data_IF_175515242693
#
_entry.id   IF_175515242693
#
_cell.length_a   1.000
_cell.length_b   1.000
_cell.length_c   1.000
_cell.angle_alpha   90.00
_cell.angle_beta   90.00
_cell.angle_gamma   90.00
#
_symmetry.space_group_name_H-M   'P 1'
#
loop_
_entity.id
_entity.type
_entity.pdbx_description
1 polymer ?
#
# COMPACT_ATOMS: atom_id res chain seq x y z
N UNK A 1 -7.99 16.30 -8.38
CA UNK A 1 -7.05 16.17 -7.47
C UNK A 1 -6.98 14.75 -7.34
N UNK A 2 -6.03 14.13 -7.38
CA UNK A 2 -6.34 12.45 -6.96
C UNK A 2 -6.68 12.64 -5.24
N UNK A 3 -8.05 11.51 -5.30
CA UNK A 3 -8.77 11.35 -3.69
C UNK A 3 -7.60 10.60 -3.21
N UNK A 4 -6.63 10.00 -3.14
CA UNK A 4 -5.48 9.29 -2.51
C UNK A 4 -4.36 10.17 -1.95
N UNK A 5 -3.76 11.53 -2.39
CA UNK A 5 -2.81 12.10 -1.99
C UNK A 5 -3.40 12.54 -0.21
N UNK A 6 -2.26 12.24 0.62
CA UNK A 6 -2.31 12.19 1.64
C UNK A 6 -1.22 11.35 2.85
N UNK A 7 -1.59 11.41 4.16
CA UNK A 7 -1.29 10.59 4.72
C UNK A 7 -2.26 9.09 5.52
N UNK A 8 -1.96 8.23 6.12
CA UNK A 8 -2.26 6.69 5.65
C UNK A 8 -1.89 5.98 6.81
N UNK A 9 -2.81 5.68 7.76
CA UNK A 9 -2.23 4.76 8.52
C UNK A 9 -3.14 3.75 9.26
N UNK A 10 -3.21 2.17 9.33
CA UNK A 10 -3.99 1.23 9.48
C UNK A 10 -2.86 -0.12 10.00
N UNK A 11 -3.13 -1.13 9.27
CA UNK A 11 -2.31 -2.19 9.65
C UNK A 11 -2.22 -3.00 8.61
N UNK A 12 -1.15 -4.38 8.33
CA UNK A 12 -0.82 -5.43 8.05
C UNK A 12 -0.76 -6.66 8.46
N UNK A 13 -2.04 -7.31 8.08
CA UNK A 13 -2.41 -8.79 8.72
C UNK A 13 -1.34 -9.87 7.80
N UNK A 14 -0.73 -10.56 8.25
CA UNK A 14 0.13 -11.73 7.76
C UNK A 14 -0.49 -12.92 8.12
N UNK A 15 0.30 -13.92 7.22
CA UNK A 15 -0.36 -15.46 7.29
C UNK A 15 -0.19 -16.51 8.31
N UNK A 16 0.67 -15.71 9.18
CA UNK A 16 1.04 -16.28 10.42
C UNK A 16 -0.12 -15.82 11.66
N UNK A 17 -1.44 -15.33 11.15
CA UNK A 17 -2.29 -14.13 11.87
C UNK A 17 -1.31 -12.64 13.06
N UNK A 18 -0.09 -12.94 12.60
CA UNK A 18 0.34 -11.47 12.97
C UNK A 18 -0.37 -10.28 12.21
N UNK A 19 0.05 -9.17 12.85
CA UNK A 19 -0.86 -7.86 12.35
C UNK A 19 0.42 -6.90 13.20
N UNK A 20 1.03 -5.82 11.64
CA UNK A 20 1.57 -4.99 12.16
C UNK A 20 0.83 -3.80 11.47
N UNK A 21 0.95 -2.70 12.99
CA UNK A 21 0.79 -1.31 12.48
C UNK A 21 1.67 -0.65 11.31
N UNK A 22 1.12 0.15 10.23
CA UNK A 22 1.50 0.71 9.00
C UNK A 22 1.03 1.85 9.26
N UNK A 23 2.08 3.32 8.78
CA UNK A 23 2.10 4.43 8.48
C UNK A 23 2.65 4.64 6.95
N UNK A 24 2.00 5.11 5.73
CA UNK A 24 2.42 5.38 4.85
C UNK A 24 2.30 7.43 4.68
N UNK A 25 2.57 7.70 3.40
CA UNK A 25 2.35 9.21 2.07
C UNK A 25 2.22 9.34 1.24
N UNK A 26 1.05 8.87 0.74
CA UNK A 26 0.87 9.18 -0.63
C UNK A 26 1.09 10.43 -1.16
N UNK A 27 2.07 10.74 -2.05
CA UNK A 27 2.48 12.07 -2.79
C UNK A 27 1.98 11.85 -4.62
N UNK A 28 1.71 13.39 -4.49
CA UNK A 28 1.19 13.14 -6.18
C UNK A 28 2.72 13.31 -7.17
N UNK A 29 2.12 12.27 -8.03
CA UNK A 29 3.32 11.90 -9.42
C UNK A 29 2.45 13.23 -10.98
N UNK A 30 3.42 12.69 -11.65
CA UNK A 30 3.19 13.78 -13.09
C UNK A 30 2.14 14.08 -13.84
N UNK A 31 1.05 12.66 -13.55
CA UNK A 31 0.32 12.48 -14.70
C UNK A 31 -1.54 11.93 -13.97
N UNK A 32 -1.80 12.48 -12.54
CA UNK A 32 -2.97 12.31 -12.14
C UNK A 32 -3.23 10.98 -11.53
N UNK A 33 -3.15 10.40 -12.29
CA UNK A 33 -3.69 8.68 -12.25
C UNK A 33 -2.01 7.99 -11.17
N UNK A 34 -1.22 8.06 -11.38
CA UNK A 34 0.05 7.67 -10.78
C UNK A 34 0.34 8.67 -9.56
N UNK A 35 1.15 7.64 -8.42
CA UNK A 35 1.34 8.37 -7.44
C UNK A 35 3.06 7.37 -7.14
N UNK A 36 3.72 8.32 -5.85
CA UNK A 36 4.76 7.66 -5.29
C UNK A 36 4.25 8.09 -4.01
N UNK A 37 5.01 7.61 -3.12
CA UNK A 37 5.07 7.86 -1.79
C UNK A 37 5.72 7.31 -0.81
N UNK A 38 6.00 7.29 1.02
CA UNK A 38 6.61 6.29 1.48
C UNK A 38 6.65 6.22 2.70
N UNK A 39 6.89 4.74 3.66
CA UNK A 39 5.95 4.62 4.72
C UNK A 39 7.13 4.35 5.61
N UNK A 40 6.57 3.60 6.79
CA UNK A 40 7.44 2.57 8.05
C UNK A 40 6.11 1.82 8.28
N UNK A 41 6.87 0.61 8.43
CA UNK A 41 5.88 -0.41 9.76
C UNK A 41 7.18 -0.71 10.92
N UNK A 42 6.86 -1.05 11.78
CA UNK A 42 8.06 -1.04 13.05
C UNK A 42 8.88 -2.32 12.81
N UNK A 43 8.98 -2.64 11.63
CA UNK A 43 9.91 -3.72 11.02
C UNK A 43 10.99 -2.59 9.72
N UNK A 44 10.51 -1.61 9.54
CA UNK A 44 11.44 -0.84 8.53
C UNK A 44 10.68 -0.05 7.47
N UNK A 45 11.39 0.54 6.96
CA UNK A 45 11.02 1.94 5.76
C UNK A 45 11.15 1.47 4.68
N UNK A 46 10.20 1.88 3.68
CA UNK A 46 10.11 1.63 2.58
C UNK A 46 9.69 2.37 1.49
N UNK A 47 9.70 2.54 -0.24
CA UNK A 47 9.05 3.23 -0.71
C UNK A 47 7.72 2.85 -1.13
N UNK A 48 7.09 3.69 -1.83
CA UNK A 48 5.92 3.19 -2.43
C UNK A 48 6.08 3.81 -4.26
N UNK A 49 5.89 2.83 -5.40
CA UNK A 49 6.47 3.19 -6.42
C UNK A 49 5.21 2.51 -7.32
N UNK A 50 5.21 2.88 -8.42
CA UNK A 50 4.15 2.72 -9.24
C UNK A 50 2.62 2.35 -9.07
N UNK A 51 2.30 3.09 -8.14
CA UNK A 51 0.76 3.74 -7.55
C UNK A 51 0.06 3.85 -8.61
N UNK A 52 -1.07 3.66 -8.53
CA UNK A 52 -2.39 3.96 -9.62
C UNK A 52 -3.54 3.35 -9.22
N UNK A 53 -4.34 4.31 -9.30
CA UNK A 53 -6.06 4.65 -9.06
C UNK A 53 -6.68 4.16 -10.55
N UNK A 54 -7.42 3.35 -10.30
CA UNK A 54 -8.33 2.80 -11.31
C UNK A 54 -9.79 3.06 -11.28
N UNK A 55 -10.04 4.33 -12.36
CA UNK A 55 -11.57 4.50 -11.71
C UNK A 55 -12.77 3.48 -12.19
N UNK A 56 -13.41 2.94 -11.36
CA UNK A 56 -14.55 1.86 -12.29
C UNK A 56 -15.73 2.33 -11.50
N UNK A 57 -16.68 2.26 -12.33
CA UNK A 57 -18.41 2.47 -11.96
C UNK A 57 -18.71 1.31 -10.49
N UNK A 58 -18.43 2.03 -9.44
CA UNK A 58 -18.67 1.44 -8.33
C UNK A 58 -17.37 1.58 -7.01
N UNK A 59 -16.03 1.24 -7.32
CA UNK A 59 -15.46 1.46 -6.30
C UNK A 59 -14.27 1.59 -7.35
N UNK A 60 -13.29 2.39 -6.90
CA UNK A 60 -11.96 2.86 -7.19
C UNK A 60 -11.24 1.79 -6.69
N UNK A 61 -10.03 1.12 -7.71
CA UNK A 61 -9.16 -0.31 -7.58
C UNK A 61 -7.79 0.87 -7.10
N UNK A 62 -6.87 0.72 -6.23
CA UNK A 62 -5.93 0.76 -6.46
C UNK A 62 -5.03 -0.05 -6.15
N UNK A 63 -3.82 -0.01 -6.92
CA UNK A 63 -2.60 -0.81 -7.01
C UNK A 63 -1.05 0.02 -6.46
N UNK A 64 0.07 -0.70 -6.00
CA UNK A 64 1.16 -0.44 -5.88
C UNK A 64 2.30 -1.14 -5.55
N UNK A 65 3.15 -0.65 -5.64
CA UNK A 65 4.44 -1.74 -5.39
C UNK A 65 5.34 -1.15 -4.03
N UNK A 66 5.47 -1.69 -3.03
CA UNK A 66 6.58 -1.31 -1.94
C UNK A 66 7.80 -2.02 -2.02
N UNK A 67 8.78 -1.03 -2.15
CA UNK A 67 10.13 -1.73 -1.94
C UNK A 67 10.94 -1.35 -0.14
N UNK A 68 11.27 -2.58 0.01
CA UNK A 68 11.76 -2.08 1.67
C UNK A 68 13.33 -1.23 1.16
N UNK A 69 13.50 -0.64 2.09
CA UNK A 69 14.70 0.18 2.59
C UNK A 69 15.66 -0.42 3.60
N UNK A 70 14.99 -1.02 4.38
CA UNK A 70 16.04 -1.71 5.62
C UNK A 70 14.92 -3.06 5.97
N UNK A 71 15.78 -3.67 6.59
CA UNK A 71 14.97 -5.35 7.25
C UNK A 71 15.44 -6.50 6.05
N UNK A 72 14.68 -5.99 4.74
CA UNK A 72 14.12 -6.71 3.99
C UNK A 72 14.60 -5.27 2.32
N UNK A 73 15.80 -5.20 2.69
CA UNK A 73 16.10 -4.43 1.70
C UNK A 73 16.16 -4.58 0.45
N UNK A 74 15.21 -4.15 -0.67
CA UNK A 74 15.37 -4.44 -1.98
C UNK A 74 13.92 -5.56 -2.47
N UNK A 75 13.40 -5.88 -1.41
CA UNK A 75 12.33 -6.54 -1.61
C UNK A 75 10.85 -5.86 -2.35
N UNK A 76 10.56 -6.09 -3.10
CA UNK A 76 9.24 -5.54 -3.62
C UNK A 76 8.15 -6.64 -3.38
N UNK A 77 6.86 -6.08 -2.78
CA UNK A 77 5.90 -6.28 -2.23
C UNK A 77 4.53 -5.81 -3.23
N UNK A 78 3.94 -6.04 -3.86
CA UNK A 78 2.71 -5.98 -4.64
C UNK A 78 1.67 -5.98 -3.92
N UNK A 79 0.71 -4.59 -3.94
CA UNK A 79 -0.38 -4.07 -3.50
C UNK A 79 -1.61 -4.02 -4.21
N UNK A 80 -2.70 -4.43 -4.25
CA UNK A 80 -4.10 -4.52 -4.85
C UNK A 80 -5.09 -4.30 -3.52
N UNK A 81 -5.58 -3.33 -4.00
CA UNK A 81 -6.94 -2.88 -3.11
C UNK A 81 -7.98 -2.38 -3.56
N UNK A 82 -8.93 -1.36 -2.57
CA UNK A 82 -9.95 -0.65 -2.87
C UNK A 82 -9.98 0.61 -2.29
N UNK A 83 -10.59 1.67 -2.75
CA UNK A 83 -10.31 2.71 -1.58
C UNK A 83 -12.43 2.68 -1.54
N UNK A 84 -12.65 2.79 -0.24
CA UNK A 84 -13.75 3.44 0.15
C UNK A 84 -14.26 4.50 -0.40
N UNK A 85 -15.66 4.43 -0.84
CA UNK A 85 -16.90 5.45 -1.17
C UNK A 85 -16.32 6.53 -1.38
N UNK A 86 -16.29 7.00 0.29
CA UNK A 86 -15.76 7.92 0.91
C UNK A 86 -14.44 8.62 0.63
N UNK A 87 -13.54 7.97 -0.02
CA UNK A 87 -11.71 8.18 -0.05
C UNK A 87 -11.18 8.53 1.22
N UNK A 88 -11.86 7.66 2.23
CA UNK A 88 -11.73 8.24 3.55
C UNK A 88 -10.43 6.54 4.21
N UNK A 89 -10.72 5.20 3.19
CA UNK A 89 -10.07 4.14 4.03
C UNK A 89 -9.71 3.83 2.32
N UNK A 90 -8.66 2.75 2.84
CA UNK A 90 -8.29 1.76 1.70
C UNK A 90 -8.03 0.41 2.31
N UNK A 91 -8.30 -0.56 1.41
CA UNK A 91 -8.44 -1.98 1.75
C UNK A 91 -7.85 -3.07 0.83
N UNK A 92 -7.25 -3.95 1.25
CA UNK A 92 -7.13 -5.23 0.24
C UNK A 92 -6.18 -6.07 0.70
N UNK A 93 -5.52 -6.93 -0.33
CA UNK A 93 -4.34 -7.96 -0.32
C UNK A 93 -3.22 -7.21 -0.83
N UNK A 94 -1.84 -7.56 -0.27
CA UNK A 94 -0.31 -7.84 -0.68
C UNK A 94 -0.07 -8.93 -0.61
N UNK A 95 1.24 -9.20 -1.90
CA UNK A 95 1.43 -10.13 -2.33
C UNK A 95 3.38 -9.89 -2.52
N UNK A 96 4.09 -10.94 -1.49
CA UNK A 96 5.49 -10.70 -1.56
C UNK A 96 6.21 -11.68 -2.50
N UNK A 97 6.76 -10.69 -3.31
CA UNK A 97 8.41 -11.76 -3.91
C UNK A 97 9.12 -11.87 -2.91
N UNK A 98 9.07 -12.93 -2.70
CA UNK A 98 10.40 -13.50 -1.46
C UNK A 98 11.33 -13.90 -2.34
N UNK A 99 12.49 -13.95 -2.19
CA UNK A 99 13.24 -14.37 -2.80
C UNK A 99 14.21 -16.48 -2.74
N UNK A 100 12.98 -16.75 -1.70
CA UNK A 100 12.94 -18.25 -1.23
C UNK A 100 11.26 -18.48 -2.34
N UNK A 101 11.00 -18.04 -3.16
CA UNK A 101 9.88 -19.12 -4.38
C UNK A 101 8.88 -19.00 -3.27
N UNK A 102 8.56 -18.84 -2.08
CA UNK A 102 6.87 -19.05 -1.60
C UNK A 102 6.18 -17.81 -2.04
N UNK A 103 4.86 -18.10 -1.98
CA UNK A 103 3.56 -16.64 -1.94
C UNK A 103 3.25 -16.14 -1.10
N UNK A 104 3.42 -15.72 -0.30
CA UNK A 104 2.67 -15.10 0.84
C UNK A 104 1.69 -13.69 0.37
N UNK A 105 0.53 -14.32 0.86
CA UNK A 105 -0.54 -13.24 0.26
C UNK A 105 -1.09 -12.85 1.81
N UNK A 106 -1.30 -11.47 2.42
CA UNK A 106 -1.63 -10.89 3.73
C UNK A 106 -3.09 -10.03 2.92
N UNK A 107 -3.26 -9.66 3.84
CA UNK A 107 -3.88 -8.24 4.19
C UNK A 107 -3.74 -7.28 4.71
N UNK A 108 -4.83 -5.78 3.95
CA UNK A 108 -3.92 -4.46 4.72
C UNK A 108 -5.47 -3.76 4.80
N UNK A 109 -5.68 -2.72 5.66
CA UNK A 109 -6.40 -1.73 6.20
C UNK A 109 -5.82 -0.33 6.48
N UNK A 110 -6.21 0.55 5.94
CA UNK A 110 -6.11 1.75 6.40
C UNK A 110 -7.23 2.61 6.10
N UNK A 111 -6.87 3.82 7.04
CA UNK A 111 -7.64 5.10 7.27
C UNK A 111 -6.47 6.51 6.60
N UNK A 112 -7.26 7.57 6.04
CA UNK A 112 -7.16 8.63 6.10
C UNK A 112 -6.80 9.41 7.41
N UNK A 113 -5.51 9.92 7.25
CA UNK A 113 -5.32 10.74 8.77
C UNK A 113 -5.04 11.77 9.01
N UNK A 114 -4.68 12.62 7.50
CA UNK A 114 -4.43 13.79 7.13
C UNK A 114 -4.63 14.17 5.84
#
# INVERSE_FOLDING_TARGET
>A
MSMLIGRWSGSFSYPNDSEKEITFTIEKSANGSLFIGTGHEPSGEFDIIAGQVIESEGQDIVTFAQIYKSIWEGQIWSFRGVVGGNGGFITGQWFDSPADGRNRIGSWNVQRIE
#
